data_IF_138020699832
#
_entry.id   IF_138020699832
#
_cell.length_a   1.000
_cell.length_b   1.000
_cell.length_c   1.000
_cell.angle_alpha   90.00
_cell.angle_beta   90.00
_cell.angle_gamma   90.00
#
_symmetry.space_group_name_H-M   'P 1'
#
loop_
_entity.id
_entity.type
_entity.pdbx_description
1 polymer ?
#
# COMPACT_ATOMS: atom_id res chain seq x y z
N UNK A 1 36.50 48.97 -24.42
CA UNK A 1 35.41 48.84 -25.14
C UNK A 1 34.50 49.55 -25.56
N UNK A 2 34.49 50.71 -26.32
CA UNK A 2 34.45 51.80 -27.20
C UNK A 2 33.25 51.51 -28.37
N UNK A 3 32.50 50.11 -28.23
CA UNK A 3 31.80 49.38 -29.34
C UNK A 3 30.29 51.19 -29.55
N UNK A 4 29.66 50.99 -28.00
CA UNK A 4 28.35 51.46 -27.56
C UNK A 4 28.32 52.85 -28.03
N UNK A 5 29.20 53.85 -27.71
CA UNK A 5 29.04 55.05 -27.70
C UNK A 5 28.66 55.57 -29.28
N UNK A 6 29.13 54.85 -30.21
CA UNK A 6 28.96 55.56 -32.09
C UNK A 6 27.41 55.26 -32.39
N UNK A 7 26.64 54.43 -31.51
CA UNK A 7 25.09 54.13 -31.80
C UNK A 7 24.08 55.31 -31.49
N UNK A 8 23.81 55.88 -32.47
CA UNK A 8 22.69 56.90 -32.35
C UNK A 8 21.81 56.76 -31.52
N UNK A 9 21.41 57.82 -30.27
CA UNK A 9 20.57 57.76 -29.25
C UNK A 9 18.94 57.00 -29.12
N UNK A 10 18.60 57.79 -31.08
CA UNK A 10 17.48 57.36 -31.68
C UNK A 10 16.97 55.73 -31.58
N UNK A 11 18.44 54.78 -32.43
CA UNK A 11 18.69 53.63 -32.67
C UNK A 11 18.77 52.90 -31.10
N UNK A 12 19.40 53.54 -30.14
CA UNK A 12 19.47 52.61 -29.21
C UNK A 12 17.93 52.66 -28.73
N UNK A 13 17.77 53.36 -28.39
CA UNK A 13 15.93 53.48 -27.76
C UNK A 13 15.49 52.59 -28.62
N UNK A 14 15.18 52.47 -29.53
CA UNK A 14 14.30 51.42 -30.44
C UNK A 14 14.92 50.23 -30.75
N UNK A 15 16.18 49.96 -30.40
CA UNK A 15 16.89 48.15 -29.86
C UNK A 15 16.20 48.00 -28.70
N UNK A 16 16.21 48.61 -27.49
CA UNK A 16 15.48 48.28 -26.00
C UNK A 16 14.00 48.30 -25.96
N UNK A 17 13.68 49.27 -27.05
CA UNK A 17 12.34 48.68 -27.16
C UNK A 17 11.76 47.13 -27.81
N UNK A 18 12.28 47.21 -29.28
CA UNK A 18 12.31 45.66 -29.44
C UNK A 18 12.28 44.63 -28.45
N UNK A 19 13.45 44.65 -27.74
CA UNK A 19 13.81 43.76 -26.70
C UNK A 19 12.88 43.15 -25.88
N UNK A 20 12.44 44.45 -25.07
CA UNK A 20 11.33 44.80 -23.92
C UNK A 20 10.21 43.97 -25.11
N UNK A 21 9.83 44.30 -26.05
CA UNK A 21 8.41 43.62 -26.78
C UNK A 21 8.65 41.96 -26.34
N UNK A 22 9.73 41.64 -27.67
CA UNK A 22 10.47 40.49 -27.04
C UNK A 22 10.19 39.46 -26.33
N UNK A 23 10.72 40.22 -25.31
CA UNK A 23 10.35 39.37 -23.78
C UNK A 23 8.73 39.38 -23.01
N UNK A 24 8.42 40.48 -23.31
CA UNK A 24 6.62 40.50 -23.09
C UNK A 24 6.34 39.48 -23.75
N UNK A 25 6.37 38.95 -25.15
CA UNK A 25 5.88 38.38 -25.69
C UNK A 25 5.89 37.08 -25.83
N UNK A 26 8.03 36.48 -25.25
CA UNK A 26 7.82 35.52 -24.70
C UNK A 26 7.28 35.00 -23.42
N UNK A 27 7.41 35.79 -22.45
CA UNK A 27 6.43 35.67 -20.76
C UNK A 27 5.15 35.49 -21.50
N UNK A 28 4.83 36.12 -22.11
CA UNK A 28 3.02 35.69 -22.29
C UNK A 28 2.54 34.62 -22.88
N UNK A 29 3.71 33.93 -24.01
CA UNK A 29 3.58 32.45 -24.29
C UNK A 29 3.52 31.76 -23.58
N UNK A 30 5.12 31.52 -22.39
CA UNK A 30 5.27 30.68 -21.25
C UNK A 30 4.27 30.61 -20.30
N UNK A 31 3.37 32.31 -19.92
CA UNK A 31 2.48 31.90 -19.16
C UNK A 31 1.21 31.98 -19.30
N UNK A 32 1.16 31.85 -20.93
CA UNK A 32 -0.71 31.87 -20.87
C UNK A 32 -1.28 30.87 -19.74
N UNK A 33 -2.33 31.14 -19.38
CA UNK A 33 -2.88 29.86 -18.31
C UNK A 33 -3.44 29.28 -19.03
N UNK A 34 -3.28 27.88 -18.90
CA UNK A 34 -3.36 26.83 -19.48
C UNK A 34 -4.99 26.73 -19.14
N UNK A 35 -5.96 27.51 -20.35
CA UNK A 35 -7.48 27.05 -20.13
C UNK A 35 -7.33 26.01 -20.02
N UNK A 36 -7.89 25.11 -18.28
CA UNK A 36 -8.68 23.71 -17.88
C UNK A 36 -9.63 23.89 -19.21
N UNK A 37 -9.33 23.07 -19.94
CA UNK A 37 -10.25 22.67 -20.76
C UNK A 37 -11.36 22.32 -19.72
N UNK A 38 -12.59 22.99 -20.34
CA UNK A 38 -13.77 22.56 -18.90
C UNK A 38 -13.63 21.25 -19.24
N UNK A 39 -13.84 20.47 -17.83
CA UNK A 39 -13.71 19.17 -17.69
C UNK A 39 -14.98 18.27 -18.17
N UNK A 40 -14.52 17.32 -18.67
CA UNK A 40 -15.65 16.61 -19.32
C UNK A 40 -16.88 16.32 -18.80
N UNK A 41 -18.03 16.57 -19.05
CA UNK A 41 -19.23 16.00 -18.31
C UNK A 41 -19.62 14.77 -17.96
N UNK A 42 -19.41 14.81 -16.58
CA UNK A 42 -19.09 13.27 -16.37
C UNK A 42 -20.03 12.62 -17.08
N UNK A 43 -19.78 11.73 -17.75
CA UNK A 43 -20.54 10.76 -18.60
C UNK A 43 -21.15 9.89 -17.21
N UNK A 44 -22.62 9.63 -16.93
CA UNK A 44 -22.80 8.49 -16.12
C UNK A 44 -22.37 6.97 -16.91
N UNK A 45 -21.31 6.63 -17.16
CA UNK A 45 -20.93 5.32 -17.11
C UNK A 45 -21.77 3.99 -15.81
N UNK A 46 -22.67 3.67 -16.86
CA UNK A 46 -23.28 2.41 -16.49
C UNK A 46 -22.22 1.79 -16.31
N UNK A 47 -22.21 1.07 -14.48
CA UNK A 47 -21.13 0.44 -14.14
C UNK A 47 -21.41 -1.29 -14.99
N UNK A 48 -20.25 -1.43 -15.21
CA UNK A 48 -20.09 -2.28 -16.52
C UNK A 48 -20.50 -3.52 -15.40
N UNK A 49 -20.98 -4.36 -15.38
CA UNK A 49 -21.16 -5.50 -14.92
C UNK A 49 -19.56 -6.55 -15.22
N UNK A 50 -18.95 -5.98 -14.10
CA UNK A 50 -17.57 -7.06 -13.62
C UNK A 50 -17.38 -8.15 -14.59
N UNK A 51 -16.42 -7.98 -15.55
CA UNK A 51 -16.29 -9.29 -16.15
C UNK A 51 -15.28 -9.91 -15.36
N UNK A 52 -15.32 -11.50 -14.84
CA UNK A 52 -14.27 -12.31 -13.81
C UNK A 52 -13.35 -12.03 -14.68
N UNK A 53 -12.15 -10.77 -14.75
CA UNK A 53 -10.84 -11.01 -15.26
C UNK A 53 -10.08 -12.27 -14.75
N UNK A 54 -10.32 -13.05 -15.95
CA UNK A 54 -9.11 -14.37 -15.72
C UNK A 54 -7.74 -13.74 -16.23
N UNK A 55 -7.13 -13.77 -15.40
CA UNK A 55 -5.03 -13.64 -15.16
C UNK A 55 -5.04 -13.68 -16.63
N UNK A 56 -4.47 -13.10 -17.85
CA UNK A 56 -4.21 -13.78 -18.98
C UNK A 56 -2.70 -14.81 -18.61
N UNK A 57 -3.12 -16.07 -18.67
CA UNK A 57 -1.89 -17.17 -19.00
C UNK A 57 -1.23 -17.12 -19.64
N UNK A 58 -0.31 -15.82 -19.44
CA UNK A 58 0.98 -15.59 -20.61
C UNK A 58 2.10 -16.83 -20.34
N UNK A 59 1.96 -17.49 -21.71
CA UNK A 59 2.45 -18.92 -22.35
C UNK A 59 3.63 -18.17 -22.06
N UNK A 60 4.83 -18.24 -21.33
CA UNK A 60 6.20 -17.65 -20.49
C UNK A 60 6.93 -19.02 -21.55
N UNK A 61 7.78 -18.94 -22.44
CA UNK A 61 8.46 -19.63 -22.53
C UNK A 61 9.65 -19.75 -21.57
N UNK A 62 9.32 -21.18 -21.13
CA UNK A 62 10.21 -20.85 -19.76
C UNK A 62 11.80 -21.70 -19.73
N UNK A 63 12.26 -20.10 -20.31
CA UNK A 63 14.37 -20.02 -19.65
C UNK A 63 13.81 -19.98 -18.13
N UNK A 64 13.92 -21.49 -17.48
CA UNK A 64 14.23 -21.53 -16.07
C UNK A 64 15.07 -20.14 -15.37
N UNK A 65 14.36 -18.78 -15.74
CA UNK A 65 15.55 -17.89 -15.13
C UNK A 65 15.31 -18.37 -13.26
N UNK A 66 16.99 -18.42 -13.19
CA UNK A 66 16.84 -18.21 -11.54
C UNK A 66 16.50 -17.58 -10.79
N UNK A 67 15.79 -17.39 -9.63
CA UNK A 67 15.40 -16.69 -8.74
C UNK A 67 15.69 -16.64 -7.44
N UNK A 68 15.65 -15.05 -6.82
CA UNK A 68 16.30 -15.26 -5.11
C UNK A 68 14.75 -14.82 -4.81
N UNK A 69 14.72 -15.11 -3.52
CA UNK A 69 13.59 -14.64 -2.69
C UNK A 69 14.04 -13.09 -1.83
N UNK A 70 13.30 -12.52 -1.66
CA UNK A 70 13.49 -11.47 -0.89
C UNK A 70 12.21 -11.74 0.18
N UNK A 71 12.66 -11.08 1.76
CA UNK A 71 11.82 -11.52 2.62
C UNK A 71 12.06 -10.29 3.57
N UNK A 72 11.26 -9.90 4.38
CA UNK A 72 11.25 -8.65 5.11
C UNK A 72 10.11 -9.15 6.78
N UNK A 73 11.11 -9.28 7.69
CA UNK A 73 10.10 -9.53 8.64
C UNK A 73 9.24 -8.46 9.48
N UNK A 74 9.88 -7.39 9.23
CA UNK A 74 9.73 -6.04 9.97
C UNK A 74 8.32 -5.42 9.05
N UNK A 75 7.96 -5.52 7.77
CA UNK A 75 7.20 -5.40 7.35
C UNK A 75 6.41 -6.60 7.04
N UNK A 76 6.74 -7.50 7.17
CA UNK A 76 5.56 -8.77 6.98
C UNK A 76 5.54 -8.90 5.71
N UNK A 77 6.26 -8.86 4.90
CA UNK A 77 6.38 -9.50 3.29
C UNK A 77 7.42 -10.17 2.50
N UNK A 78 7.06 -10.86 1.87
CA UNK A 78 8.18 -11.68 0.84
C UNK A 78 7.84 -11.39 -0.71
N UNK A 79 8.69 -12.02 -1.84
CA UNK A 79 8.54 -12.12 -2.84
C UNK A 79 9.65 -12.38 -3.38
N UNK A 80 9.31 -13.54 -4.91
CA UNK A 80 10.65 -14.10 -5.50
C UNK A 80 10.87 -12.69 -6.62
N UNK A 81 12.14 -12.56 -7.53
CA UNK A 81 12.51 -11.97 -8.26
C UNK A 81 14.26 -12.62 -8.96
N UNK A 82 13.97 -12.33 -10.75
CA UNK A 82 15.05 -12.75 -11.44
C UNK A 82 16.83 -12.40 -10.52
N UNK A 83 17.54 -13.39 -10.52
CA UNK A 83 18.72 -13.07 -10.13
C UNK A 83 19.66 -12.09 -10.46
N UNK A 84 19.37 -11.51 -11.73
CA UNK A 84 19.86 -10.56 -12.46
C UNK A 84 19.63 -9.28 -12.19
N UNK A 85 18.40 -8.84 -10.75
CA UNK A 85 18.36 -7.92 -10.15
C UNK A 85 19.08 -7.16 -9.63
N UNK A 86 19.63 -6.35 -9.38
CA UNK A 86 19.90 -5.49 -8.12
C UNK A 86 19.46 -4.89 -6.77
N UNK A 87 18.99 -5.86 -6.05
CA UNK A 87 17.94 -5.12 -4.84
C UNK A 87 18.80 -4.12 -3.73
N UNK A 88 18.35 -3.14 -3.23
CA UNK A 88 18.50 -1.72 -2.42
C UNK A 88 17.50 -1.41 -1.89
N UNK A 89 17.70 -1.65 -0.54
CA UNK A 89 16.70 -1.10 0.65
C UNK A 89 16.93 0.08 0.89
N UNK A 90 16.08 1.54 1.04
CA UNK A 90 16.16 2.86 1.88
C UNK A 90 16.86 3.52 1.08
N UNK A 91 16.86 3.79 -0.42
CA UNK A 91 17.53 4.49 -1.36
C UNK A 91 17.11 6.01 -1.58
N UNK A 92 16.63 6.14 -0.48
CA UNK A 92 15.73 7.44 -0.46
C UNK A 92 15.47 7.54 1.23
N UNK A 93 15.49 9.04 1.60
CA UNK A 93 14.74 9.41 2.67
C UNK A 93 13.64 10.49 2.54
N UNK A 94 12.42 9.97 3.02
CA UNK A 94 11.55 11.12 2.44
C UNK A 94 10.00 10.98 4.52
N UNK A 95 10.04 12.37 4.54
CA UNK A 95 9.02 12.41 5.87
C UNK A 95 7.75 10.78 5.63
N UNK A 96 7.76 11.22 4.01
CA UNK A 96 6.31 10.23 4.05
C UNK A 96 6.80 8.86 3.74
N UNK A 97 8.07 8.56 3.33
CA UNK A 97 8.38 7.19 2.89
C UNK A 97 8.67 6.35 4.44
N UNK A 98 8.28 5.06 4.63
CA UNK A 98 8.54 4.40 6.07
C UNK A 98 10.06 3.41 5.66
N UNK A 99 9.61 2.75 4.36
CA UNK A 99 10.29 1.87 4.13
C UNK A 99 10.31 2.32 2.69
N UNK A 100 11.44 2.00 1.66
CA UNK A 100 11.37 1.71 0.68
C UNK A 100 12.58 0.50 -0.09
N UNK A 101 12.10 0.17 -1.40
CA UNK A 101 12.79 -0.64 -1.69
C UNK A 101 12.68 -0.79 -3.41
N UNK A 102 14.20 -1.11 -3.76
CA UNK A 102 14.17 -0.90 -5.66
C UNK A 102 14.62 -1.85 -5.81
N UNK A 103 14.46 -2.98 -7.19
CA UNK A 103 15.30 -4.02 -7.49
C UNK A 103 15.22 -2.63 -8.99
N UNK A 104 16.54 -3.04 -9.76
CA UNK A 104 17.33 -2.47 -10.91
C UNK A 104 17.85 -3.42 -11.40
N UNK A 105 17.88 -3.46 -13.13
CA UNK A 105 18.83 -3.79 -13.93
C UNK A 105 19.90 -3.04 -14.07
N UNK A 106 21.50 -3.74 -13.62
CA UNK A 106 22.47 -3.24 -13.87
C UNK A 106 22.80 -2.72 -15.91
N UNK A 107 22.66 -1.89 -16.15
CA UNK A 107 22.57 -1.77 -17.74
C UNK A 107 23.53 -0.48 -17.81
N UNK A 108 25.06 -0.91 -18.01
CA UNK A 108 26.17 0.77 -18.26
C UNK A 108 25.82 1.38 -16.71
N UNK A 109 26.07 2.58 -16.98
CA UNK A 109 26.12 3.55 -16.12
C UNK A 109 24.85 4.01 -15.37
N UNK A 110 23.79 3.57 -16.42
CA UNK A 110 22.11 3.55 -15.81
C UNK A 110 21.90 3.19 -14.96
N UNK A 111 21.14 3.50 -13.57
CA UNK A 111 20.14 2.38 -12.97
C UNK A 111 18.59 2.93 -13.19
N UNK A 112 18.21 1.58 -13.91
CA UNK A 112 16.85 1.13 -14.38
C UNK A 112 16.19 0.71 -13.67
N UNK A 113 14.53 1.31 -12.99
CA UNK A 113 14.19 0.46 -11.72
C UNK A 113 13.02 -0.03 -12.53
N UNK A 114 13.34 -1.94 -12.42
CA UNK A 114 12.26 -2.85 -12.84
C UNK A 114 11.45 -2.78 -11.66
N UNK A 115 11.29 -2.92 -10.42
CA UNK A 115 10.62 -2.85 -9.77
C UNK A 115 10.99 -2.46 -8.37
N UNK A 116 9.61 -1.38 -7.58
CA UNK A 116 9.93 -0.56 -6.49
C UNK A 116 8.61 -1.52 -5.24
N UNK A 117 9.03 -1.11 -4.06
CA UNK A 117 8.17 -0.89 -2.62
C UNK A 117 8.54 0.07 -1.72
N UNK A 118 7.66 0.81 -1.98
CA UNK A 118 7.53 1.53 -0.70
C UNK A 118 6.69 1.65 0.17
N UNK A 119 6.38 2.23 1.24
CA UNK A 119 5.51 1.87 2.31
C UNK A 119 5.26 3.06 3.19
N UNK A 120 4.27 4.28 2.53
CA UNK A 120 4.00 5.62 2.54
C UNK A 120 2.67 6.02 4.10
N UNK A 121 2.40 6.94 4.19
CA UNK A 121 1.65 7.64 4.37
C UNK A 121 0.40 7.75 3.62
N UNK A 122 -0.69 7.90 3.64
CA UNK A 122 -2.04 7.90 3.16
C UNK A 122 -1.74 8.94 2.05
N UNK A 123 -1.90 10.05 2.85
CA UNK A 123 -1.48 11.38 1.92
C UNK A 123 -0.86 11.59 0.85
N UNK A 124 0.55 10.79 1.18
CA UNK A 124 1.71 10.75 0.07
C UNK A 124 0.91 9.60 -1.10
N UNK A 125 -0.04 8.79 -0.94
CA UNK A 125 -0.57 8.06 -2.28
C UNK A 125 -1.29 9.17 -2.76
N UNK A 126 -2.19 9.71 -2.08
CA UNK A 126 -3.29 10.45 -2.70
C UNK A 126 -2.35 11.29 -3.67
N UNK A 127 -1.84 12.18 -2.68
CA UNK A 127 -1.08 13.38 -3.44
C UNK A 127 -0.11 13.21 -4.85
N UNK A 128 0.33 12.27 -5.01
CA UNK A 128 1.49 11.37 -5.89
C UNK A 128 0.51 11.16 -7.00
N UNK A 129 -0.57 10.53 -6.93
CA UNK A 129 -1.51 10.11 -8.21
C UNK A 129 -2.69 11.46 -8.49
N UNK A 130 -2.82 12.58 -7.89
CA UNK A 130 -3.90 13.31 -8.21
C UNK A 130 -3.02 14.48 -9.22
N UNK A 131 -3.94 14.55 -9.95
CA UNK A 131 -4.16 15.39 -11.14
C UNK A 131 -3.40 14.38 -12.15
N UNK A 132 -2.89 13.42 -12.17
CA UNK A 132 -2.48 12.67 -13.32
C UNK A 132 -3.62 11.48 -14.24
N UNK A 133 -3.39 11.78 -15.42
CA UNK A 133 -4.25 11.75 -16.27
C UNK A 133 -3.85 9.78 -16.48
N UNK A 134 -4.34 8.78 -15.65
CA UNK A 134 -4.98 7.58 -15.77
C UNK A 134 -5.85 6.49 -16.07
N UNK A 135 -5.75 5.39 -16.09
CA UNK A 135 -6.79 4.28 -16.30
C UNK A 135 -6.10 3.43 -14.76
N UNK A 136 -7.54 3.56 -14.69
CA UNK A 136 -7.15 2.74 -13.10
C UNK A 136 -8.21 1.44 -13.16
N UNK A 137 -7.61 0.25 -12.23
CA UNK A 137 -8.39 -0.79 -12.54
C UNK A 137 -8.33 -1.24 -11.32
N UNK A 138 -9.08 -2.02 -10.52
CA UNK A 138 -8.97 -3.25 -9.31
C UNK A 138 -8.28 -4.08 -9.70
N UNK A 139 -7.12 -4.48 -9.03
CA UNK A 139 -6.47 -5.95 -8.88
C UNK A 139 -6.45 -6.19 -7.22
N UNK A 140 -6.07 -7.76 -7.45
CA UNK A 140 -5.33 -8.24 -6.23
C UNK A 140 -4.09 -8.79 -6.40
N UNK A 141 -3.25 -8.35 -4.87
CA UNK A 141 -1.70 -9.28 -4.88
C UNK A 141 -2.09 -9.68 -3.44
N UNK A 142 -1.56 -10.80 -3.63
CA UNK A 142 -1.50 -11.84 -2.20
C UNK A 142 -2.67 -11.76 -1.48
N UNK A 143 -4.01 -12.45 -1.99
CA UNK A 143 -5.25 -11.60 -1.35
C UNK A 143 -5.86 -10.15 -0.46
N UNK A 144 -5.51 -9.22 -1.18
CA UNK A 144 -5.39 -8.24 -0.83
C UNK A 144 -5.98 -7.47 -1.70
N UNK A 145 -6.89 -6.84 -1.84
CA UNK A 145 -7.62 -5.79 -2.91
C UNK A 145 -7.11 -4.47 -2.98
N UNK A 146 -6.27 -4.32 -4.03
CA UNK A 146 -5.68 -3.16 -4.69
C UNK A 146 -6.19 -2.09 -5.67
N UNK A 147 -5.43 -1.09 -5.91
CA UNK A 147 -5.81 -0.29 -7.31
C UNK A 147 -4.70 -0.50 -7.81
N UNK A 148 -4.48 -0.72 -9.53
CA UNK A 148 -3.66 -0.42 -10.06
C UNK A 148 -3.77 0.80 -11.20
N UNK A 149 -2.84 1.61 -10.81
CA UNK A 149 -2.77 2.88 -12.33
C UNK A 149 -1.97 1.87 -13.21
N UNK A 150 -2.24 2.96 -14.33
CA UNK A 150 -1.59 2.91 -15.85
C UNK A 150 -1.71 4.21 -16.13
N UNK A 151 -0.45 4.81 -16.00
CA UNK A 151 -0.07 6.53 -16.20
C UNK A 151 1.10 6.86 -17.41
N UNK A 152 1.23 8.24 -18.06
CA UNK A 152 2.57 8.40 -18.43
C UNK A 152 2.72 9.55 -17.18
N UNK A 153 4.72 9.27 -17.33
CA UNK A 153 4.99 10.56 -16.34
C UNK A 153 6.49 10.93 -17.35
N UNK A 154 6.48 11.68 -17.68
CA UNK A 154 8.17 12.43 -18.58
C UNK A 154 7.81 11.71 -19.73
N UNK A 155 6.83 11.14 -20.13
CA UNK A 155 6.80 10.36 -21.74
C UNK A 155 6.97 9.10 -21.40
N UNK A 156 6.93 8.50 -20.53
CA UNK A 156 7.17 7.55 -19.96
C UNK A 156 5.87 6.52 -19.38
N UNK A 157 5.75 5.23 -19.52
CA UNK A 157 4.75 4.66 -19.22
C UNK A 157 4.82 4.63 -17.92
N UNK A 158 3.88 3.99 -16.96
CA UNK A 158 4.34 3.18 -15.63
C UNK A 158 2.53 2.86 -15.71
N UNK A 159 3.31 1.62 -14.45
CA UNK A 159 2.34 0.73 -13.76
C UNK A 159 2.69 1.18 -12.55
N UNK A 160 1.47 1.18 -11.31
CA UNK A 160 1.90 1.35 -10.19
C UNK A 160 0.14 0.55 -9.50
N UNK A 161 0.51 -0.13 -8.59
CA UNK A 161 -0.51 -0.81 -7.82
C UNK A 161 -0.55 -0.01 -6.18
N UNK A 162 -1.67 0.32 -5.81
CA UNK A 162 -1.66 0.45 -4.34
C UNK A 162 -2.51 -0.20 -3.69
N UNK A 163 -1.60 -1.19 -2.46
CA UNK A 163 -2.34 -1.95 -1.55
C UNK A 163 -2.81 -1.51 -0.38
N UNK A 164 -3.89 -1.37 0.74
CA UNK A 164 -4.01 -0.96 2.01
C UNK A 164 -2.80 -1.73 2.57
N UNK A 165 -2.40 -0.83 3.74
CA UNK A 165 -1.35 -1.31 4.51
C UNK A 165 -1.36 -1.10 6.12
N UNK A 166 -2.25 -1.36 6.85
CA UNK A 166 -2.71 -0.87 8.27
C UNK A 166 -3.24 0.39 8.05
N UNK A 167 -2.59 1.59 8.81
CA UNK A 167 -2.79 3.39 8.26
C UNK A 167 -1.69 3.51 7.19
N UNK A 168 -1.01 2.91 6.84
CA UNK A 168 0.04 2.95 5.68
C UNK A 168 -0.66 2.73 4.37
N UNK A 169 0.11 2.86 3.18
CA UNK A 169 0.00 2.66 2.09
C UNK A 169 0.90 1.99 1.55
N UNK A 170 1.03 0.80 1.03
CA UNK A 170 1.77 0.15 0.29
C UNK A 170 1.88 0.60 -1.73
N UNK A 171 3.15 0.83 -1.87
CA UNK A 171 2.96 1.58 -3.39
C UNK A 171 3.98 0.13 -3.80
N UNK A 172 3.60 -0.39 -4.86
CA UNK A 172 4.04 -1.41 -5.71
C UNK A 172 4.23 -0.63 -6.76
N UNK A 173 5.75 -0.56 -7.54
CA UNK A 173 5.56 0.38 -8.89
C UNK A 173 6.63 -0.02 -9.71
N UNK A 174 6.60 0.41 -11.06
CA UNK A 174 7.87 0.24 -12.18
C UNK A 174 8.36 1.38 -12.07
N UNK A 175 9.85 1.20 -12.27
CA UNK A 175 10.74 2.98 -12.68
C UNK A 175 10.40 3.43 -14.39
N UNK A 176 10.92 4.43 -14.46
CA UNK A 176 10.61 5.29 -16.27
C UNK A 176 10.88 4.00 -17.12
N UNK A 177 10.35 4.25 -17.80
CA UNK A 177 10.31 3.21 -19.24
C UNK A 177 9.70 1.97 -19.18
N UNK A 178 9.00 1.57 -17.95
CA UNK A 178 8.00 0.80 -17.64
C UNK A 178 7.93 -0.65 -17.99
N UNK A 179 7.52 -0.30 -19.89
CA UNK A 179 6.96 -1.44 -20.64
C UNK A 179 8.13 -2.42 -20.68
N UNK A 180 9.01 -2.27 -21.06
CA UNK A 180 10.07 -3.26 -20.71
C UNK A 180 9.98 -4.07 -19.69
N UNK A 181 9.53 -3.85 -18.22
CA UNK A 181 9.66 -4.38 -16.99
C UNK A 181 8.71 -4.77 -16.60
N UNK A 182 7.05 -4.39 -17.62
CA UNK A 182 5.73 -5.24 -17.19
C UNK A 182 5.61 -6.93 -16.72
N UNK A 183 6.92 -7.31 -17.34
CA UNK A 183 6.83 -8.83 -17.07
C UNK A 183 7.20 -9.32 -16.02
N UNK A 184 8.54 -8.71 -15.70
CA UNK A 184 8.99 -8.85 -14.52
C UNK A 184 8.27 -8.23 -13.42
N UNK A 185 7.52 -6.88 -13.22
CA UNK A 185 6.82 -6.32 -12.50
C UNK A 185 5.66 -7.83 -12.38
N UNK A 186 5.00 -8.39 -13.21
CA UNK A 186 3.61 -9.00 -12.60
C UNK A 186 4.09 -10.14 -12.29
N UNK A 187 5.48 -10.75 -13.00
CA UNK A 187 6.01 -11.67 -12.25
C UNK A 187 6.38 -11.62 -10.33
N UNK A 188 6.79 -10.27 -10.54
CA UNK A 188 7.16 -10.80 -8.59
C UNK A 188 5.51 -10.51 -7.92
N UNK A 189 4.38 -9.32 -9.06
CA UNK A 189 3.41 -9.64 -8.10
C UNK A 189 2.77 -10.97 -8.21
N UNK A 190 3.02 -11.67 -8.66
CA UNK A 190 2.41 -13.17 -9.13
C UNK A 190 3.07 -14.36 -7.66
N UNK A 191 4.30 -13.63 -7.24
CA UNK A 191 4.88 -14.73 -6.16
C UNK A 191 5.24 -14.00 -4.75
N UNK A 192 4.42 -12.49 -4.57
CA UNK A 192 4.14 -11.58 -3.44
C UNK A 192 3.42 -12.48 -2.78
N UNK A 193 3.74 -12.14 -1.06
CA UNK A 193 3.34 -12.62 -0.41
C UNK A 193 3.16 -11.74 1.14
N UNK A 194 2.16 -11.83 1.43
CA UNK A 194 1.89 -10.85 2.87
C UNK A 194 2.60 -12.36 4.18
N UNK A 195 3.11 -11.92 4.76
CA UNK A 195 3.99 -12.68 5.58
C UNK A 195 3.27 -12.68 6.29
N UNK A 196 2.36 -13.71 6.71
CA UNK A 196 0.63 -13.84 7.50
C UNK A 196 0.61 -13.43 9.32
N UNK A 197 -0.30 -12.20 9.34
CA UNK A 197 -0.10 -11.93 10.67
C UNK A 197 -0.37 -12.92 11.46
N UNK A 198 -0.97 -14.10 11.29
CA UNK A 198 -0.97 -15.46 11.60
C UNK A 198 0.26 -15.67 12.71
N UNK A 199 1.23 -15.56 11.88
CA UNK A 199 2.51 -16.20 12.46
C UNK A 199 3.08 -15.70 13.47
N UNK A 200 2.89 -14.47 13.51
CA UNK A 200 3.22 -13.23 14.68
C UNK A 200 2.18 -13.56 15.82
N UNK A 201 0.98 -13.72 15.61
CA UNK A 201 -0.15 -13.93 16.32
C UNK A 201 0.01 -15.64 16.62
N UNK A 202 0.40 -16.87 16.06
CA UNK A 202 0.77 -17.75 17.01
C UNK A 202 2.01 -17.88 17.37
N UNK A 203 2.38 -16.81 17.40
CA UNK A 203 3.85 -16.77 18.58
C UNK A 203 3.41 -16.06 19.77
N UNK A 204 2.34 -15.14 19.51
CA UNK A 204 1.82 -14.45 20.91
C UNK A 204 1.04 -14.98 21.37
N UNK A 205 0.22 -15.51 20.98
CA UNK A 205 -1.20 -16.54 21.69
C UNK A 205 -0.27 -17.96 21.96
N UNK A 206 -0.66 -18.46 23.18
CA UNK A 206 -0.02 -19.54 23.59
C UNK A 206 -0.50 -20.66 23.51
N UNK A 207 0.15 -21.63 23.54
CA UNK A 207 -0.16 -23.17 23.25
C UNK A 207 -1.49 -23.44 22.99
N UNK A 208 -2.40 -22.88 23.96
CA UNK A 208 -3.56 -23.19 24.49
C UNK A 208 -4.63 -22.14 23.93
N UNK A 209 -4.51 -21.39 23.10
CA UNK A 209 -5.45 -20.48 21.98
C UNK A 209 -5.33 -21.08 20.12
N UNK A 210 -6.24 -21.44 19.86
CA UNK A 210 -6.56 -21.68 18.16
C UNK A 210 -6.96 -20.38 17.51
N UNK A 211 -6.56 -20.06 16.80
CA UNK A 211 -7.23 -19.40 15.85
C UNK A 211 -8.22 -20.30 14.66
N UNK A 212 -9.92 -19.77 15.14
CA UNK A 212 -10.86 -20.35 14.37
C UNK A 212 -10.89 -20.38 13.01
N UNK A 213 -10.98 -18.75 12.85
CA UNK A 213 -10.91 -17.60 11.69
C UNK A 213 -10.60 -16.66 11.74
N UNK A 214 -10.04 -15.77 10.52
CA UNK A 214 -9.86 -14.22 10.44
C UNK A 214 -10.01 -13.64 9.35
N UNK A 215 -10.47 -12.56 9.45
CA UNK A 215 -11.12 -11.75 8.61
C UNK A 215 -10.41 -10.48 8.73
N UNK A 216 -9.96 -9.90 7.00
CA UNK A 216 -9.35 -8.59 6.64
C UNK A 216 -11.21 -7.28 6.67
N UNK A 217 -11.23 -6.45 7.49
CA UNK A 217 -11.88 -5.83 7.21
C UNK A 217 -11.68 -4.37 6.24
N UNK A 218 -12.54 -3.88 5.22
CA UNK A 218 -12.66 -3.16 4.44
C UNK A 218 -11.54 -2.31 4.68
N UNK A 219 -11.35 -1.47 5.70
CA UNK A 219 -10.12 -0.65 6.21
C UNK A 219 -8.71 -1.25 6.50
N UNK A 220 -8.66 -2.42 6.70
CA UNK A 220 -7.05 -2.74 6.88
C UNK A 220 -7.40 -3.26 8.03
N UNK A 221 -7.92 -3.23 8.93
CA UNK A 221 -8.02 -3.81 10.63
C UNK A 221 -8.24 -5.56 10.29
N UNK A 222 -7.71 -6.06 11.11
CA UNK A 222 -7.79 -7.76 10.97
C UNK A 222 -8.58 -8.17 12.33
N UNK A 223 -9.86 -8.68 11.92
CA UNK A 223 -10.41 -9.65 13.18
C UNK A 223 -10.32 -11.07 13.01
N UNK A 224 -9.55 -11.43 14.61
CA UNK A 224 -9.42 -13.14 14.19
C UNK A 224 -10.51 -13.09 15.64
N UNK A 225 -11.04 -14.54 15.18
CA UNK A 225 -11.55 -15.25 16.24
C UNK A 225 -11.16 -16.20 16.95
N UNK A 226 -10.64 -16.25 17.96
CA UNK A 226 -9.88 -16.87 18.74
C UNK A 226 -10.79 -18.07 19.95
N UNK A 227 -10.13 -19.25 20.19
CA UNK A 227 -10.96 -19.91 20.87
C UNK A 227 -10.09 -21.02 21.80
N UNK A 228 -10.12 -20.74 23.35
CA UNK A 228 -8.87 -21.43 24.18
C UNK A 228 -9.40 -23.16 23.50
N UNK A 229 -7.77 -23.66 23.57
CA UNK A 229 -8.13 -25.36 23.32
C UNK A 229 -7.64 -26.07 24.63
N UNK A 230 -8.10 -25.14 25.59
CA UNK A 230 -8.18 -25.86 26.84
C UNK A 230 -10.14 -25.86 27.15
N UNK A 231 -10.24 -27.56 27.28
CA UNK A 231 -12.04 -27.42 27.33
C UNK A 231 -12.23 -26.70 28.61
N UNK A 232 -13.44 -25.27 28.61
CA UNK A 232 -14.19 -25.11 29.79
C UNK A 232 -14.35 -25.81 30.94
N UNK A 233 -13.54 -25.19 31.82
CA UNK A 233 -13.55 -26.11 33.24
C UNK A 233 -14.63 -26.50 33.61
N UNK A 234 -16.45 -25.74 33.53
CA UNK A 234 -16.99 -26.15 33.67
C UNK A 234 -18.19 -25.84 32.97
N UNK A 235 -19.70 -26.27 33.18
CA UNK A 235 -20.76 -26.10 32.69
C UNK A 235 -21.72 -25.87 33.53
N UNK A 236 -22.16 -25.18 33.84
CA UNK A 236 -23.75 -24.90 34.98
C UNK A 236 -24.73 -25.00 34.03
N UNK A 237 -26.05 -25.99 34.12
CA UNK A 237 -27.24 -25.35 33.80
C UNK A 237 -27.78 -24.77 34.77
N UNK A 238 -28.29 -23.35 33.99
CA UNK A 238 -28.98 -22.61 34.87
C UNK A 238 -30.49 -22.48 34.78
N UNK A 239 -31.35 -22.50 35.71
CA UNK A 239 -33.24 -21.97 35.18
C UNK A 239 -33.45 -21.01 36.14
N UNK A 240 -34.19 -19.83 35.55
CA UNK A 240 -34.30 -18.67 35.69
C UNK A 240 -35.95 -18.92 35.58
N UNK A 241 -36.34 -17.98 36.26
CA UNK A 241 -37.94 -18.10 36.23
C UNK A 241 -38.65 -17.23 34.86
N UNK A 242 -37.74 -16.29 34.71
CA UNK A 242 -37.99 -15.30 33.44
C UNK A 242 -37.90 -16.04 32.16
N UNK A 243 -36.18 -16.69 31.92
CA UNK A 243 -35.88 -17.07 30.58
C UNK A 243 -36.02 -18.61 30.13
N UNK A 244 -36.23 -19.63 31.38
CA UNK A 244 -36.11 -20.74 31.35
C UNK A 244 -34.70 -21.65 31.24
N UNK A 245 -34.72 -22.34 31.33
CA UNK A 245 -33.16 -23.59 31.35
C UNK A 245 -32.31 -22.25 30.30
N UNK A 246 -30.90 -22.28 30.97
CA UNK A 246 -29.94 -21.93 29.74
C UNK A 246 -28.72 -22.07 30.46
N UNK A 247 -27.43 -22.29 29.56
CA UNK A 247 -26.50 -23.23 29.71
C UNK A 247 -25.63 -21.45 29.77
N UNK A 248 -24.85 -21.73 30.82
CA UNK A 248 -23.66 -20.40 31.69
C UNK A 248 -22.63 -21.28 31.38
N UNK A 249 -21.91 -20.87 30.24
CA UNK A 249 -20.50 -20.79 29.71
C UNK A 249 -19.70 -19.90 30.71
N UNK A 250 -18.55 -20.65 31.37
CA UNK A 250 -17.82 -19.88 32.69
C UNK A 250 -16.68 -19.88 31.45
N UNK A 251 -16.81 -18.68 30.45
CA UNK A 251 -15.82 -18.21 29.21
C UNK A 251 -15.07 -19.30 28.82
N UNK A 252 -15.00 -19.26 27.34
CA UNK A 252 -13.56 -19.11 26.42
C UNK A 252 -13.88 -18.81 24.99
N UNK A 253 -14.96 -17.65 24.66
CA UNK A 253 -14.78 -17.24 23.44
C UNK A 253 -14.24 -15.59 23.78
N UNK A 254 -13.20 -15.43 23.20
CA UNK A 254 -12.39 -13.86 23.04
C UNK A 254 -12.52 -13.65 21.53
N UNK A 255 -13.43 -13.00 21.80
CA UNK A 255 -13.13 -12.00 20.46
C UNK A 255 -11.64 -10.73 20.90
N UNK A 256 -11.23 -11.28 20.06
CA UNK A 256 -10.29 -10.06 20.08
C UNK A 256 -10.14 -9.13 18.46
N UNK A 257 -10.14 -7.93 18.94
CA UNK A 257 -10.54 -6.31 17.74
C UNK A 257 -8.92 -6.10 17.86
N UNK A 258 -8.44 -5.85 16.78
CA UNK A 258 -7.14 -5.81 16.57
C UNK A 258 -7.37 -4.39 16.43
N UNK A 259 -7.08 -3.07 17.31
CA UNK A 259 -7.33 -1.84 16.67
C UNK A 259 -5.87 -1.44 16.59
N UNK A 260 -5.82 -0.37 15.66
CA UNK A 260 -4.62 0.16 15.93
C UNK A 260 -3.85 1.21 16.35
N UNK A 261 -2.52 1.11 16.11
CA UNK A 261 -1.32 1.91 17.12
C UNK A 261 -1.75 3.85 17.63
N UNK A 262 -2.34 3.96 17.28
CA UNK A 262 -3.03 5.46 17.42
C UNK A 262 -3.95 5.09 19.10
N UNK A 263 -4.54 4.40 19.14
CA UNK A 263 -4.99 3.14 19.81
C UNK A 263 -4.46 2.58 20.93
N UNK A 264 -3.83 2.34 22.26
CA UNK A 264 -2.71 1.73 22.69
C UNK A 264 -3.71 0.55 23.74
N UNK A 265 -4.85 0.43 22.97
CA UNK A 265 -6.29 -0.20 23.38
C UNK A 265 -6.58 -1.40 23.08
N UNK A 266 -6.41 -2.54 23.32
CA UNK A 266 -7.35 -3.49 22.96
C UNK A 266 -8.31 -3.14 24.04
N UNK A 267 -9.43 -3.41 22.65
CA UNK A 267 -10.79 -3.77 22.96
C UNK A 267 -10.96 -5.20 22.90
N UNK A 268 -10.90 -6.06 24.18
CA UNK A 268 -11.58 -7.55 24.14
C UNK A 268 -13.20 -7.44 24.31
N UNK A 269 -13.91 -7.40 23.01
CA UNK A 269 -15.62 -7.98 23.90
C UNK A 269 -15.65 -9.20 24.34
N UNK A 270 -16.33 -9.53 25.49
CA UNK A 270 -16.70 -10.79 26.08
C UNK A 270 -18.30 -10.53 26.22
N UNK A 271 -18.25 -11.52 25.11
CA UNK A 271 -19.80 -11.45 24.79
C UNK A 271 -20.45 -12.66 25.83
N UNK A 272 -19.99 -12.82 26.70
CA UNK A 272 -20.31 -13.67 27.61
C UNK A 272 -22.04 -13.19 28.54
N UNK A 273 -22.80 -13.39 28.48
CA UNK A 273 -23.62 -12.66 29.60
C UNK A 273 -22.95 -11.85 30.77
N UNK A 274 -23.22 -10.63 31.73
CA UNK A 274 -22.29 -9.96 32.15
C UNK A 274 -22.67 -10.50 33.73
N UNK A 275 -21.68 -11.65 34.27
CA UNK A 275 -22.04 -11.94 35.44
C UNK A 275 -20.55 -11.88 36.05
N UNK A 276 -19.78 -11.31 36.52
CA UNK A 276 -18.71 -11.06 37.71
C UNK A 276 -17.33 -12.18 37.30
N UNK A 277 -17.05 -11.82 36.12
CA UNK A 277 -15.67 -12.46 36.22
C UNK A 277 -14.28 -11.33 35.97
N UNK A 278 -13.36 -11.23 36.87
CA UNK A 278 -12.41 -10.28 36.83
C UNK A 278 -11.75 -11.33 36.64
N UNK A 279 -10.82 -11.61 36.33
CA UNK A 279 -9.62 -12.12 35.65
C UNK A 279 -8.90 -12.22 34.38
N UNK A 280 -7.56 -11.57 34.61
CA UNK A 280 -6.48 -12.06 33.90
C UNK A 280 -5.96 -11.09 32.25
N UNK A 281 -6.95 -10.30 32.03
CA UNK A 281 -6.45 -9.50 30.98
C UNK A 281 -4.92 -8.78 31.06
N UNK A 282 -4.73 -8.72 32.37
CA UNK A 282 -3.65 -7.61 32.56
C UNK A 282 -1.98 -8.30 32.39
N UNK A 283 -2.27 -9.86 32.10
CA UNK A 283 -0.88 -11.05 31.51
C UNK A 283 -0.34 -10.21 30.16
N UNK A 284 -1.59 -10.46 29.13
CA UNK A 284 -1.33 -10.15 27.60
C UNK A 284 -1.02 -8.50 27.75
N UNK A 285 -1.60 -7.57 28.42
CA UNK A 285 -1.07 -6.30 28.06
C UNK A 285 -0.13 -6.11 28.41
N UNK A 286 0.49 -6.57 29.43
CA UNK A 286 2.57 -6.74 30.07
C UNK A 286 3.32 -7.31 29.06
N UNK A 287 2.85 -8.45 28.11
CA UNK A 287 3.64 -9.31 27.38
C UNK A 287 3.93 -8.89 26.64
N UNK A 288 2.54 -8.29 25.81
CA UNK A 288 2.33 -7.09 24.13
C UNK A 288 3.40 -5.73 24.38
N UNK A 289 3.63 -5.27 25.62
CA UNK A 289 4.07 -3.77 26.63
C UNK A 289 5.73 -4.38 25.73
N UNK A 290 6.20 -5.41 25.92
CA UNK A 290 7.76 -6.35 26.11
C UNK A 290 7.98 -6.44 24.64
N UNK A 291 6.95 -6.60 23.95
CA UNK A 291 7.41 -6.87 22.47
C UNK A 291 7.67 -5.62 21.31
N UNK A 292 7.39 -4.72 22.02
CA UNK A 292 7.61 -3.37 21.15
C UNK A 292 6.84 -3.17 19.86
N UNK A 293 5.62 -3.82 20.59
CA UNK A 293 4.43 -3.16 19.30
C UNK A 293 3.68 -1.52 19.23
#
# INVERSE_FOLDING_TARGET
>A
MPILSSIPRKLFILLVVIALGLISGWLLIKYRPIQKEPAPVPISTSTPKSPAVSVPTSTTTNVTQETKTYRNEEWGFEFEYPQNLILKENTFRSYYSKFNLELFTPIGEKRDTSFLVNIVLPEFAERSFRGLEKITSEIIVAEVQGIKYEYEYQGFPHTTVILPFGELRMILGTGEGSKQYLNEFNQILSTFKFLKVRSMLEEILTSDIEIRSNQIAPNGIYAFAVVSKSPPTAYFLKEDEESGPHIIVNDDLVFMNLINKEKRTFDSYNLAPISKSVYKIGRLKNLLSQADI
#
